data_IF_724205296935
#
_entry.id   IF_724205296935
#
_cell.length_a   1.000
_cell.length_b   1.000
_cell.length_c   1.000
_cell.angle_alpha   90.00
_cell.angle_beta   90.00
_cell.angle_gamma   90.00
#
_symmetry.space_group_name_H-M   'P 1'
#
loop_
_entity.id
_entity.type
_entity.pdbx_description
1 polymer ?
#
# COMPACT_ATOMS: atom_id res chain seq x y z
N UNK A 1 12.41 11.65 -11.66
CA UNK A 1 11.51 12.08 -10.42
C UNK A 1 9.72 11.12 -9.89
N UNK A 2 9.43 10.96 -11.83
CA UNK A 2 8.08 9.92 -11.63
C UNK A 2 8.64 8.34 -10.85
N UNK A 3 9.14 8.04 -11.55
CA UNK A 3 9.49 6.92 -11.43
C UNK A 3 9.95 6.56 -9.70
N UNK A 4 10.80 7.42 -8.94
CA UNK A 4 11.21 6.83 -7.83
C UNK A 4 9.84 7.34 -6.67
N UNK A 5 8.58 8.47 -7.40
CA UNK A 5 7.58 8.59 -6.75
C UNK A 5 6.52 7.59 -6.16
N UNK A 6 6.77 7.04 -7.57
CA UNK A 6 5.41 5.53 -7.98
C UNK A 6 6.58 3.91 -6.99
N UNK A 7 7.85 4.13 -6.80
CA UNK A 7 8.38 3.23 -6.24
C UNK A 7 8.36 3.61 -4.92
N UNK A 8 8.57 4.84 -3.98
CA UNK A 8 8.27 5.52 -2.44
C UNK A 8 7.17 5.31 -2.41
N UNK A 9 6.11 5.91 -2.95
CA UNK A 9 4.78 5.75 -2.80
C UNK A 9 3.91 4.81 -3.51
N UNK A 10 4.10 3.56 -2.50
CA UNK A 10 3.04 2.22 -2.93
C UNK A 10 1.31 2.85 -2.31
N UNK A 11 0.77 3.73 -3.17
CA UNK A 11 -0.46 4.27 -2.38
C UNK A 11 -0.88 5.31 -4.16
N UNK A 12 -1.55 4.24 -4.61
CA UNK A 12 -1.90 4.74 -5.89
C UNK A 12 -3.48 5.59 -5.68
N UNK A 13 -3.98 5.03 -4.49
CA UNK A 13 -4.98 5.96 -4.48
C UNK A 13 -4.98 7.66 -3.92
N UNK A 14 -3.48 8.02 -3.24
CA UNK A 14 -3.05 8.91 -2.61
C UNK A 14 -2.71 9.58 -4.23
N UNK A 15 -1.86 9.03 -5.42
CA UNK A 15 -1.34 9.42 -6.18
C UNK A 15 -2.85 9.80 -6.98
N UNK A 16 -4.07 9.38 -7.24
CA UNK A 16 -5.15 9.41 -8.05
C UNK A 16 -5.65 11.05 -7.35
N UNK A 17 -6.09 10.92 -6.06
CA UNK A 17 -6.62 12.11 -5.14
C UNK A 17 -5.46 13.64 -5.59
N UNK A 18 -4.21 13.14 -5.40
CA UNK A 18 -3.55 14.14 -6.01
C UNK A 18 -4.15 14.95 -6.97
N UNK A 19 -3.53 13.61 -8.47
CA UNK A 19 -3.87 14.38 -9.78
C UNK A 19 -5.50 15.06 -9.94
N UNK A 20 -6.38 14.28 -9.33
CA UNK A 20 -7.60 15.06 -9.43
C UNK A 20 -7.75 16.47 -8.60
N UNK A 21 -7.42 16.49 -7.84
CA UNK A 21 -7.39 17.50 -6.98
C UNK A 21 -6.54 18.80 -7.03
N UNK A 22 -5.35 18.42 -7.42
CA UNK A 22 -3.94 19.15 -7.90
C UNK A 22 -4.80 20.47 -9.06
N UNK A 23 -5.01 21.35 -8.78
CA UNK A 23 -5.51 22.36 -10.32
C UNK A 23 -6.71 22.99 -9.93
N UNK A 24 -8.05 21.98 -9.38
CA UNK A 24 -8.98 22.96 -9.04
C UNK A 24 -8.91 23.86 -7.80
N UNK A 25 -9.59 24.77 -8.09
CA UNK A 25 -9.40 25.66 -6.95
C UNK A 25 -10.18 25.39 -5.37
N UNK A 26 -9.33 24.18 -4.84
CA UNK A 26 -9.58 23.38 -3.92
C UNK A 26 -8.95 23.79 -2.67
N UNK A 27 -9.36 24.31 -1.47
CA UNK A 27 -8.66 24.54 -0.27
C UNK A 27 -7.50 23.81 -0.25
N UNK A 28 -6.50 23.46 0.43
CA UNK A 28 -5.37 22.38 0.56
C UNK A 28 -5.69 21.21 1.65
N UNK A 29 -6.26 21.81 2.85
CA UNK A 29 -6.76 21.25 3.67
C UNK A 29 -7.59 20.10 2.87
N UNK A 30 -8.45 20.29 2.28
CA UNK A 30 -9.13 19.08 1.83
C UNK A 30 -8.59 18.26 1.20
N UNK A 31 -7.20 18.64 0.31
CA UNK A 31 -6.64 17.30 -0.01
C UNK A 31 -6.24 16.15 0.94
N UNK A 32 -5.62 17.27 2.09
CA UNK A 32 -5.05 15.82 2.77
C UNK A 32 -6.00 15.01 3.56
N UNK A 33 -7.10 16.07 4.03
CA UNK A 33 -8.15 15.35 4.36
C UNK A 33 -8.49 13.91 3.57
N UNK A 34 -8.76 14.36 2.28
CA UNK A 34 -9.20 13.13 1.06
C UNK A 34 -8.12 12.14 1.14
N UNK A 35 -6.79 12.61 1.07
CA UNK A 35 -5.72 11.69 0.61
C UNK A 35 -6.02 10.68 2.46
N UNK A 36 -6.03 11.68 3.91
CA UNK A 36 -6.01 10.80 5.15
C UNK A 36 -7.48 9.85 4.86
N UNK A 37 -8.58 9.82 4.85
CA UNK A 37 -9.58 9.54 4.60
C UNK A 37 -9.90 8.36 3.53
N UNK A 38 -9.39 8.02 2.74
CA UNK A 38 -8.91 7.48 1.48
C UNK A 38 -7.76 5.88 1.90
N UNK A 39 -6.91 6.60 3.35
CA UNK A 39 -5.96 6.01 3.55
C UNK A 39 -6.59 5.37 5.13
N UNK A 40 -7.28 5.65 5.73
CA UNK A 40 -7.38 5.05 6.95
C UNK A 40 -7.79 3.87 6.95
N UNK A 41 -7.89 2.94 5.97
CA UNK A 41 -7.26 1.25 6.02
C UNK A 41 -6.41 1.08 6.66
N UNK A 42 -5.15 1.88 6.30
CA UNK A 42 -4.14 1.62 7.26
C UNK A 42 -4.17 1.76 8.29
N UNK A 43 -4.59 2.42 9.28
CA UNK A 43 -4.45 2.79 10.49
C UNK A 43 -5.67 1.11 11.22
N UNK A 44 -6.62 0.60 10.25
CA UNK A 44 -7.09 -0.37 10.79
C UNK A 44 -6.36 -1.49 10.56
N UNK A 45 -5.50 -1.65 9.28
CA UNK A 45 -5.12 -3.00 8.99
C UNK A 45 -3.56 -3.06 9.97
N UNK A 46 -3.07 -1.88 10.04
CA UNK A 46 -2.25 -1.66 11.64
C UNK A 46 -2.85 -2.62 12.71
N UNK A 47 -3.88 -2.09 13.58
CA UNK A 47 -4.30 -2.80 14.85
C UNK A 47 -4.67 -4.34 13.96
N UNK A 48 -5.08 -4.57 13.18
CA UNK A 48 -5.33 -5.84 12.73
C UNK A 48 -4.38 -6.71 12.90
N UNK A 49 -3.60 -6.28 11.90
CA UNK A 49 -2.19 -7.04 11.28
C UNK A 49 -1.19 -7.38 12.37
N UNK A 50 -0.93 -5.85 12.92
CA UNK A 50 0.17 -6.21 13.87
C UNK A 50 0.64 -6.95 14.94
N UNK A 51 -0.35 -7.43 15.41
CA UNK A 51 -0.70 -8.25 16.66
C UNK A 51 -0.13 -9.86 15.98
N UNK A 52 -0.50 -9.94 14.77
CA UNK A 52 -0.37 -11.37 14.17
C UNK A 52 1.31 -11.39 13.50
N UNK A 53 2.22 -9.93 13.20
CA UNK A 53 3.65 -10.12 12.70
C UNK A 53 4.12 -9.52 14.09
N UNK A 54 3.36 -9.35 15.27
CA UNK A 54 4.64 -8.66 15.95
C UNK A 54 5.90 -9.51 16.46
N UNK A 55 5.91 -10.82 15.93
CA UNK A 55 6.31 -11.75 16.41
C UNK A 55 7.85 -11.56 15.09
N UNK A 56 8.05 -10.84 14.44
CA UNK A 56 8.77 -10.80 13.34
C UNK A 56 9.69 -9.64 13.78
N UNK A 57 11.08 -9.72 13.08
CA UNK A 57 11.85 -8.62 13.46
C UNK A 57 11.55 -7.07 13.25
N UNK A 58 11.68 -5.88 13.37
CA UNK A 58 11.52 -4.84 13.13
C UNK A 58 11.39 -4.48 11.64
N UNK A 59 12.52 -4.80 11.06
CA UNK A 59 12.77 -4.77 9.84
C UNK A 59 12.01 -5.42 9.23
N UNK A 60 11.61 -6.59 9.05
CA UNK A 60 10.47 -7.28 8.43
C UNK A 60 8.97 -7.14 8.81
N UNK A 61 8.81 -6.72 9.93
CA UNK A 61 7.40 -5.98 10.17
C UNK A 61 7.21 -4.44 9.49
N UNK A 62 8.72 -3.87 9.16
CA UNK A 62 8.54 -2.61 8.39
C UNK A 62 8.27 -2.62 6.08
N UNK A 63 8.92 -3.37 6.48
CA UNK A 63 8.89 -4.04 4.99
C UNK A 63 7.22 -5.04 4.97
N UNK A 64 6.76 -5.64 5.58
CA UNK A 64 5.82 -5.94 5.52
C UNK A 64 3.91 -4.99 5.55
N UNK A 65 4.43 -4.00 6.61
CA UNK A 65 3.75 -2.75 6.56
C UNK A 65 3.75 -2.24 4.70
N UNK A 66 4.57 -1.85 4.19
CA UNK A 66 4.80 -1.45 3.24
C UNK A 66 4.60 -2.13 2.19
N UNK A 67 4.37 -3.40 1.81
CA UNK A 67 3.70 -4.16 0.69
C UNK A 67 1.83 -4.58 1.00
N UNK A 68 1.46 -3.98 2.37
CA UNK A 68 0.13 -4.49 2.69
C UNK A 68 -1.03 -3.92 2.04
N UNK A 69 -1.45 -4.50 1.01
CA UNK A 69 -2.36 -4.29 0.39
C UNK A 69 -3.87 -4.84 0.94
N UNK A 70 -5.12 -4.25 0.67
CA UNK A 70 -6.19 -5.00 1.09
C UNK A 70 -6.68 -6.42 0.83
N UNK A 71 -6.01 -6.95 -0.17
CA UNK A 71 -6.73 -8.24 -0.76
C UNK A 71 -5.42 -9.34 0.33
N UNK A 72 -4.78 -8.24 0.42
CA UNK A 72 -3.10 -9.17 1.21
C UNK A 72 -3.67 -9.26 3.22
N UNK A 73 -4.64 -8.35 3.53
CA UNK A 73 -4.57 -8.19 4.81
C UNK A 73 -5.87 -9.31 4.72
N UNK A 74 -6.99 -9.23 3.86
CA UNK A 74 -7.60 -10.05 4.48
C UNK A 74 -7.29 -11.23 3.67
N UNK A 75 -6.16 -11.72 3.29
CA UNK A 75 -6.13 -13.57 3.21
C UNK A 75 -5.23 -13.83 4.46
N UNK A 76 -4.23 -12.56 4.78
CA UNK A 76 -3.44 -12.60 6.03
C UNK A 76 -4.48 -13.11 7.34
N UNK A 77 -5.35 -12.41 7.37
CA UNK A 77 -6.05 -12.28 8.65
C UNK A 77 -6.81 -13.68 8.45
N UNK A 78 -7.57 -14.36 7.35
CA UNK A 78 -8.27 -15.56 7.16
C UNK A 78 -7.35 -16.73 7.79
N UNK A 79 -6.15 -16.78 7.29
CA UNK A 79 -5.35 -17.82 7.44
C UNK A 79 -4.69 -17.49 9.22
N UNK A 80 -4.46 -16.02 9.78
CA UNK A 80 -4.70 -16.55 10.89
C UNK A 80 -5.66 -16.71 12.08
N UNK A 81 -7.38 -16.78 11.37
CA UNK A 81 -8.19 -17.39 11.40
C UNK A 81 -8.14 -18.84 11.90
N UNK A 82 -7.90 -19.23 10.79
CA UNK A 82 -7.60 -20.86 10.64
C UNK A 82 -6.73 -21.43 11.64
N UNK A 83 -5.66 -20.69 12.40
CA UNK A 83 -5.23 -21.20 13.61
C UNK A 83 -3.74 -21.37 13.21
N UNK A 84 -3.70 -20.80 11.69
CA UNK A 84 -1.95 -20.99 10.79
C UNK A 84 -0.96 -19.96 11.40
N UNK A 85 0.12 -19.72 11.01
CA UNK A 85 0.66 -18.60 11.67
C UNK A 85 1.21 -18.07 9.88
N UNK A 86 1.09 -16.83 10.56
CA UNK A 86 1.60 -15.68 9.12
C UNK A 86 3.21 -15.48 9.06
N UNK A 87 3.67 -16.31 8.15
CA UNK A 87 5.43 -16.38 8.23
C UNK A 87 5.67 -15.27 7.42
N UNK A 88 6.69 -14.35 7.17
CA UNK A 88 7.30 -13.61 6.64
C UNK A 88 7.44 -13.93 5.37
N UNK A 89 7.90 -15.22 4.56
CA UNK A 89 8.12 -15.58 3.39
C UNK A 89 6.69 -15.51 2.65
N UNK A 90 5.58 -16.13 3.26
CA UNK A 90 4.52 -16.85 2.79
C UNK A 90 3.93 -15.28 2.92
N UNK A 91 3.68 -14.44 3.26
CA UNK A 91 3.54 -12.90 3.53
C UNK A 91 4.21 -12.15 2.05
N UNK A 92 5.15 -12.06 1.98
CA UNK A 92 6.10 -11.61 0.83
C UNK A 92 5.65 -12.12 -0.25
N UNK A 93 5.36 -13.48 -0.53
CA UNK A 93 5.13 -14.30 -1.65
C UNK A 93 3.91 -14.06 -1.91
N UNK A 94 2.76 -13.36 -0.79
CA UNK A 94 1.78 -12.86 -1.40
C UNK A 94 1.71 -11.36 -2.18
N UNK A 95 2.50 -10.43 -1.50
CA UNK A 95 2.22 -8.92 -2.26
C UNK A 95 3.82 -9.00 -3.45
N UNK A 96 4.50 -9.66 -3.02
CA UNK A 96 5.71 -9.11 -4.25
C UNK A 96 5.25 -9.25 -5.39
N UNK A 97 4.71 -10.18 -5.81
CA UNK A 97 4.29 -10.41 -7.50
C UNK A 97 3.31 -9.12 -7.55
N UNK A 98 2.49 -8.44 -6.96
CA UNK A 98 1.57 -7.26 -6.66
C UNK A 98 2.23 -5.96 -6.77
N UNK A 99 3.25 -6.02 -5.98
CA UNK A 99 4.14 -5.06 -6.27
C UNK A 99 5.10 -4.54 -6.87
N UNK A 100 5.34 -6.13 -7.85
CA UNK A 100 6.44 -6.01 -9.36
C UNK A 100 5.47 -5.40 -10.18
N UNK A 101 4.31 -6.09 -10.43
CA UNK A 101 3.07 -5.72 -11.62
C UNK A 101 3.05 -4.44 -11.32
N UNK A 102 3.09 -3.40 -10.10
CA UNK A 102 2.47 -2.18 -10.15
C UNK A 102 3.57 -1.12 -9.91
N UNK A 103 4.36 -1.45 -10.12
CA UNK A 103 6.27 -0.58 -10.37
C UNK A 103 5.93 -1.06 -11.72
N UNK A 104 5.96 -2.14 -12.64
CA UNK A 104 5.98 -2.25 -14.06
C UNK A 104 5.01 -1.29 -14.90
N UNK A 105 3.72 -1.66 -14.23
CA UNK A 105 2.67 -0.67 -14.73
C UNK A 105 2.32 1.16 -14.61
N UNK A 106 3.00 0.93 -13.29
CA UNK A 106 3.68 2.77 -13.25
C UNK A 106 4.28 3.17 -14.20
N UNK A 107 5.55 2.11 -14.54
CA UNK A 107 6.65 2.63 -15.22
C UNK A 107 6.11 2.37 -17.15
N UNK A 108 5.30 2.01 -17.35
CA UNK A 108 4.66 1.56 -18.60
C UNK A 108 3.75 3.02 -18.32
N UNK A 109 2.46 3.07 -17.79
CA UNK A 109 1.84 4.54 -17.75
C UNK A 109 3.21 5.47 -17.55
N UNK A 110 3.89 5.73 -16.90
CA UNK A 110 4.95 7.27 -17.06
C UNK A 110 5.55 7.19 -18.71
N UNK A 111 5.72 6.07 -19.41
CA UNK A 111 6.47 6.16 -20.41
C UNK A 111 5.84 6.32 -21.36
N UNK A 112 3.95 5.78 -21.55
CA UNK A 112 3.14 6.07 -22.53
C UNK A 112 2.16 7.65 -22.51
N UNK A 113 1.81 7.79 -21.45
CA UNK A 113 1.46 8.80 -20.78
C UNK A 113 1.99 10.53 -21.08
N UNK A 114 3.48 10.69 -21.71
CA UNK A 114 3.92 11.43 -22.79
C UNK A 114 3.87 11.62 -24.19
N UNK A 115 3.26 10.28 -24.66
CA UNK A 115 2.68 10.22 -26.18
C UNK A 115 1.18 10.96 -26.61
#
# INVERSE_FOLDING_TARGET
>A
EAFLMSALVYGGASQMVGIQLFGQHVAPWLVVLSIFAVNFRHVLYSAGIGRRIAHWPVISQALGYFILTDPQFAVAEARAQSGQSVGFAWYLGLGLPVYLFWIVESALGALFGKL
#
